data_IF_386135179768
#
_entry.id   IF_386135179768
#
_cell.length_a   1.000
_cell.length_b   1.000
_cell.length_c   1.000
_cell.angle_alpha   90.00
_cell.angle_beta   90.00
_cell.angle_gamma   90.00
#
_symmetry.space_group_name_H-M   'P 1'
#
loop_
_entity.id
_entity.type
_entity.pdbx_description
1 polymer ?
#
# COMPACT_ATOMS: atom_id res chain seq x y z
N UNK A 1 -30.00 11.03 -46.27
CA UNK A 1 -30.42 10.27 -45.12
C UNK A 1 -29.14 9.53 -44.24
N UNK A 2 -28.14 9.97 -44.57
CA UNK A 2 -26.71 9.14 -43.71
C UNK A 2 -26.73 10.08 -42.89
N UNK A 3 -26.57 11.73 -42.79
CA UNK A 3 -26.35 12.34 -41.36
C UNK A 3 -27.16 11.70 -40.37
N UNK A 4 -28.48 11.28 -40.41
CA UNK A 4 -29.35 11.18 -38.97
C UNK A 4 -28.83 9.30 -38.81
N UNK A 5 -28.19 8.64 -39.68
CA UNK A 5 -27.73 7.39 -39.12
C UNK A 5 -26.53 7.63 -38.42
N UNK A 6 -25.37 8.51 -38.34
CA UNK A 6 -23.97 8.78 -37.83
C UNK A 6 -24.80 9.58 -36.59
N UNK A 7 -25.70 10.24 -36.45
CA UNK A 7 -26.01 10.57 -35.16
C UNK A 7 -26.65 9.39 -34.00
N UNK A 8 -27.44 8.47 -34.29
CA UNK A 8 -27.84 7.41 -34.09
C UNK A 8 -26.48 6.39 -33.36
N UNK A 9 -25.63 6.30 -34.23
CA UNK A 9 -25.17 5.13 -33.80
C UNK A 9 -23.55 6.57 -32.93
N UNK A 10 -24.19 6.65 -32.65
CA UNK A 10 -22.68 8.21 -31.06
C UNK A 10 -23.88 7.97 -30.11
N UNK A 11 -25.43 8.56 -30.24
CA UNK A 11 -26.37 9.23 -29.78
C UNK A 11 -26.67 7.70 -28.41
N UNK A 12 -26.80 6.35 -29.11
CA UNK A 12 -27.13 5.10 -28.54
C UNK A 12 -26.17 4.78 -27.07
N UNK A 13 -24.81 4.53 -27.54
CA UNK A 13 -23.95 4.27 -26.69
C UNK A 13 -23.74 5.06 -25.47
N UNK A 14 -23.94 6.59 -25.83
CA UNK A 14 -23.69 7.54 -24.46
C UNK A 14 -24.90 7.41 -24.13
N UNK A 15 -25.98 7.30 -24.32
CA UNK A 15 -27.10 6.74 -23.29
C UNK A 15 -27.22 5.43 -22.81
N UNK A 16 -26.59 4.44 -23.04
CA UNK A 16 -25.92 3.44 -22.26
C UNK A 16 -25.09 3.94 -21.37
N UNK A 17 -24.47 4.35 -21.70
CA UNK A 17 -22.87 4.93 -21.16
C UNK A 17 -23.79 5.63 -19.56
N UNK A 18 -24.50 6.57 -20.14
CA UNK A 18 -24.90 7.81 -18.79
C UNK A 18 -26.21 6.75 -18.01
N UNK A 19 -26.83 5.96 -18.44
CA UNK A 19 -27.51 4.96 -17.65
C UNK A 19 -27.04 4.28 -17.06
N UNK A 20 -26.09 3.20 -17.64
CA UNK A 20 -25.31 2.26 -16.50
C UNK A 20 -24.21 2.86 -15.48
N UNK A 21 -23.97 4.26 -16.13
CA UNK A 21 -22.95 5.25 -14.78
C UNK A 21 -24.17 5.48 -13.72
N UNK A 22 -25.10 5.98 -13.72
CA UNK A 22 -26.11 6.59 -13.13
C UNK A 22 -26.79 5.37 -11.93
N UNK A 23 -26.90 4.08 -12.50
CA UNK A 23 -27.12 3.13 -12.17
C UNK A 23 -26.20 2.53 -10.89
N UNK A 24 -24.96 2.34 -11.43
CA UNK A 24 -23.87 1.68 -10.83
C UNK A 24 -23.62 2.86 -9.64
N UNK A 25 -23.97 4.52 -9.74
CA UNK A 25 -23.12 5.08 -8.91
C UNK A 25 -24.96 4.87 -7.75
N UNK A 26 -25.53 4.87 -7.99
CA UNK A 26 -26.51 4.53 -7.23
C UNK A 26 -26.59 3.37 -6.37
N UNK A 27 -25.96 2.31 -7.24
CA UNK A 27 -25.59 0.93 -6.76
C UNK A 27 -24.52 1.24 -5.76
N UNK A 28 -23.45 1.64 -5.99
CA UNK A 28 -22.35 1.68 -5.15
C UNK A 28 -22.97 2.79 -4.25
N UNK A 29 -23.53 3.39 -4.21
CA UNK A 29 -24.21 4.05 -2.66
C UNK A 29 -24.41 3.74 -1.80
N UNK A 30 -25.68 2.40 -2.10
CA UNK A 30 -26.14 1.18 -1.67
C UNK A 30 -25.42 0.63 -1.25
N UNK A 31 -24.80 0.18 -1.29
CA UNK A 31 -23.54 -1.17 -1.01
C UNK A 31 -22.95 -0.84 0.08
N UNK A 32 -21.99 0.82 -0.21
CA UNK A 32 -20.86 1.34 0.90
C UNK A 32 -22.30 1.87 2.19
N UNK A 33 -23.55 2.39 1.78
CA UNK A 33 -24.00 2.68 3.03
C UNK A 33 -24.82 0.81 3.50
N UNK A 34 -24.73 0.22 3.05
CA UNK A 34 -25.18 -1.22 3.81
C UNK A 34 -23.64 -1.83 4.20
N UNK A 35 -22.49 -1.98 3.35
CA UNK A 35 -21.51 -1.88 4.22
C UNK A 35 -21.11 -1.35 5.32
N UNK A 36 -21.33 -0.14 5.75
CA UNK A 36 -21.20 0.54 6.44
C UNK A 36 -22.01 0.27 7.59
N UNK A 37 -23.32 0.26 7.73
CA UNK A 37 -24.38 -0.43 8.62
C UNK A 37 -24.06 -1.87 9.20
N UNK A 38 -23.35 -2.55 8.78
CA UNK A 38 -23.16 -3.87 8.82
C UNK A 38 -21.59 -3.61 9.88
N UNK A 39 -20.88 -3.06 9.02
CA UNK A 39 -19.50 -2.77 10.13
C UNK A 39 -20.09 -2.22 11.36
N UNK A 40 -20.71 -1.10 11.25
CA UNK A 40 -21.34 -0.61 12.57
C UNK A 40 -21.63 -1.73 13.54
N UNK A 41 -22.40 -2.61 13.23
CA UNK A 41 -22.76 -4.02 13.92
C UNK A 41 -21.70 -4.95 14.51
N UNK A 42 -20.76 -4.62 13.64
CA UNK A 42 -19.16 -5.91 14.65
C UNK A 42 -18.60 -4.84 15.59
N UNK A 43 -17.83 -5.74 15.93
CA UNK A 43 -16.89 -5.31 17.51
C UNK A 43 -15.44 -4.27 16.65
N UNK A 44 -15.18 -4.66 15.07
CA UNK A 44 -13.77 -5.37 14.46
C UNK A 44 -13.96 -3.82 13.53
N UNK A 45 -13.18 -3.07 14.34
CA UNK A 45 -12.55 -1.51 13.32
C UNK A 45 -11.93 -1.88 12.40
N UNK A 46 -11.73 -2.94 12.00
CA UNK A 46 -11.03 -3.20 10.44
C UNK A 46 -11.73 -3.61 9.50
N UNK A 47 -13.11 -3.21 9.87
CA UNK A 47 -14.59 -3.49 8.76
C UNK A 47 -14.37 -1.69 7.92
N UNK A 48 -14.11 -0.88 8.80
CA UNK A 48 -14.31 0.73 8.41
C UNK A 48 -13.43 0.89 7.81
N UNK A 49 -12.01 0.64 8.52
CA UNK A 49 -10.65 1.55 7.71
C UNK A 49 -11.02 0.52 6.20
N UNK A 50 -11.86 -0.85 5.78
CA UNK A 50 -11.83 -1.23 4.95
C UNK A 50 -12.22 -1.07 3.79
N UNK A 51 -13.47 -0.29 4.25
CA UNK A 51 -14.57 0.10 3.74
C UNK A 51 -14.11 1.30 3.18
N UNK A 52 -13.69 2.50 4.08
CA UNK A 52 -13.61 3.42 3.89
C UNK A 52 -12.36 3.68 2.56
N UNK A 53 -11.43 2.99 3.10
CA UNK A 53 -10.01 2.83 1.81
C UNK A 53 -10.51 2.10 0.28
N UNK A 54 -11.78 2.25 0.24
CA UNK A 54 -12.49 1.26 -0.44
C UNK A 54 -13.42 2.82 -1.29
N UNK A 55 -13.76 3.15 -0.53
CA UNK A 55 -14.69 4.02 -0.72
C UNK A 55 -14.51 5.27 -2.32
N UNK A 56 -13.05 5.39 -2.36
CA UNK A 56 -13.10 6.54 -3.47
C UNK A 56 -12.26 5.21 -4.48
N UNK A 57 -11.36 4.39 -4.37
CA UNK A 57 -11.17 3.23 -5.79
C UNK A 57 -12.76 2.84 -6.43
N UNK A 58 -13.53 2.81 -5.58
CA UNK A 58 -15.18 2.33 -5.84
C UNK A 58 -15.33 3.32 -7.19
N UNK A 59 -15.35 4.64 -7.38
CA UNK A 59 -15.89 5.44 -8.09
C UNK A 59 -14.93 5.01 -9.41
N UNK A 60 -13.61 4.82 -9.91
CA UNK A 60 -12.86 4.50 -10.48
C UNK A 60 -13.19 2.92 -11.07
N UNK A 61 -14.03 1.61 -9.95
CA UNK A 61 -14.45 0.59 -10.73
C UNK A 61 -15.75 0.82 -11.28
N UNK A 62 -16.50 1.62 -10.96
CA UNK A 62 -17.68 2.37 -11.34
C UNK A 62 -17.69 2.85 -12.78
N UNK A 63 -16.78 3.54 -12.74
CA UNK A 63 -16.63 4.29 -14.37
C UNK A 63 -16.03 3.11 -15.43
N UNK A 64 -15.24 2.67 -15.35
CA UNK A 64 -14.47 0.93 -15.92
C UNK A 64 -15.81 0.15 -16.31
N UNK A 65 -16.56 -0.07 -15.57
CA UNK A 65 -18.00 -0.72 -15.49
C UNK A 65 -19.06 -0.39 -16.36
N UNK A 66 -19.21 0.76 -16.00
CA UNK A 66 -19.84 1.84 -17.13
C UNK A 66 -19.61 1.62 -18.60
N UNK A 67 -17.91 2.20 -18.40
CA UNK A 67 -17.61 2.13 -20.19
C UNK A 67 -17.73 0.75 -20.52
N UNK A 68 -17.12 -0.59 -19.63
CA UNK A 68 -17.17 -2.08 -20.18
C UNK A 68 -18.65 -1.83 -20.97
N UNK A 69 -19.81 -1.76 -20.10
CA UNK A 69 -21.14 -1.94 -20.84
C UNK A 69 -21.29 -1.39 -21.89
N UNK A 70 -20.98 0.35 -22.39
CA UNK A 70 -21.46 0.95 -22.84
C UNK A 70 -20.87 -0.07 -24.18
N UNK A 71 -19.43 0.02 -24.12
CA UNK A 71 -18.95 -0.47 -25.27
C UNK A 71 -19.22 -1.90 -25.76
N UNK A 72 -20.50 -2.69 -25.47
CA UNK A 72 -20.93 -4.03 -25.57
C UNK A 72 -21.49 -3.80 -26.56
N UNK A 73 -22.49 -2.24 -26.50
CA UNK A 73 -23.90 -1.71 -27.30
C UNK A 73 -23.12 -0.60 -28.63
N UNK A 74 -21.46 -0.80 -28.90
CA UNK A 74 -21.40 -0.23 -29.57
C UNK A 74 -20.55 -1.17 -30.65
N UNK A 75 -20.85 -0.83 -32.15
CA UNK A 75 -20.44 -1.81 -33.10
C UNK A 75 -18.71 -1.29 -33.70
N UNK A 76 -17.95 -0.60 -32.74
CA UNK A 76 -17.12 -0.42 -32.65
C UNK A 76 -15.71 -0.95 -33.43
N UNK A 77 -14.86 -0.85 -34.27
CA UNK A 77 -13.84 -1.22 -34.94
C UNK A 77 -13.44 -1.84 -34.05
N UNK A 78 -12.76 -3.26 -34.47
CA UNK A 78 -11.60 -4.07 -33.30
C UNK A 78 -10.50 -3.18 -32.67
N UNK A 79 -9.89 -2.22 -33.32
CA UNK A 79 -8.89 -1.58 -32.77
C UNK A 79 -9.34 -0.76 -31.82
N UNK A 80 -10.49 -0.37 -31.47
CA UNK A 80 -11.15 0.86 -30.80
C UNK A 80 -11.55 -0.26 -29.30
N UNK A 81 -12.18 -1.37 -29.90
CA UNK A 81 -12.52 -2.52 -28.69
C UNK A 81 -11.38 -2.73 -28.14
N UNK A 82 -9.93 -2.71 -28.67
CA UNK A 82 -8.97 -3.52 -27.84
C UNK A 82 -8.34 -2.45 -27.12
N UNK A 83 -8.62 -0.76 -27.35
CA UNK A 83 -7.90 0.27 -26.97
C UNK A 83 -8.97 0.40 -25.66
N UNK A 84 -10.49 0.37 -26.10
CA UNK A 84 -11.05 0.68 -24.72
C UNK A 84 -10.84 -0.32 -23.42
N UNK A 85 -10.57 -1.65 -24.32
CA UNK A 85 -10.70 -3.00 -23.10
C UNK A 85 -9.41 -2.48 -22.36
N UNK A 86 -8.60 -2.42 -23.15
CA UNK A 86 -7.18 -2.30 -22.11
C UNK A 86 -7.09 -0.85 -21.39
N UNK A 87 -7.80 0.27 -21.78
CA UNK A 87 -7.97 1.00 -21.11
C UNK A 87 -9.08 1.02 -19.29
N UNK A 88 -9.45 0.41 -19.75
CA UNK A 88 -10.59 -0.26 -18.75
C UNK A 88 -10.15 -1.48 -17.18
N UNK A 89 -9.16 -2.29 -18.37
CA UNK A 89 -8.41 -3.04 -17.28
C UNK A 89 -7.47 -1.82 -16.39
N UNK A 90 -6.84 -1.19 -17.07
CA UNK A 90 -5.44 -0.17 -16.48
C UNK A 90 -6.69 0.58 -15.36
N UNK A 91 -7.38 0.87 -15.68
CA UNK A 91 -8.28 1.72 -14.66
C UNK A 91 -8.75 1.12 -13.16
N UNK A 92 -9.06 -0.59 -13.61
CA UNK A 92 -8.88 -1.45 -12.31
C UNK A 92 -7.57 -1.63 -11.70
N UNK A 93 -6.96 -2.23 -12.37
CA UNK A 93 -5.78 -1.74 -11.70
C UNK A 93 -5.63 -0.83 -11.03
N UNK A 94 -5.11 0.20 -11.27
CA UNK A 94 -5.59 2.00 -10.88
C UNK A 94 -6.29 1.46 -9.34
N UNK A 95 -7.29 1.56 -9.41
CA UNK A 95 -8.49 1.64 -8.59
C UNK A 95 -8.26 0.56 -7.19
N UNK A 96 -8.05 -0.42 -7.92
CA UNK A 96 -7.47 -1.96 -6.71
C UNK A 96 -6.29 -1.12 -6.16
N UNK A 97 -5.11 -0.98 -6.91
CA UNK A 97 -4.19 -0.68 -5.97
C UNK A 97 -4.23 0.72 -5.14
N UNK A 98 -5.18 1.83 -5.57
CA UNK A 98 -5.69 2.95 -4.77
C UNK A 98 -6.01 2.24 -3.49
N UNK A 99 -6.97 1.33 -3.44
CA UNK A 99 -7.71 0.68 -2.33
C UNK A 99 -6.37 -0.12 -1.39
N UNK A 100 -5.91 -0.93 -2.06
CA UNK A 100 -4.76 -1.63 -1.08
C UNK A 100 -3.68 -0.17 -0.60
N UNK A 101 -3.44 0.44 -1.14
CA UNK A 101 -2.86 1.75 -0.79
C UNK A 101 -3.31 2.17 0.34
N UNK A 102 -4.46 2.68 0.52
CA UNK A 102 -4.84 3.45 1.25
C UNK A 102 -5.71 2.69 2.55
N UNK A 103 -5.83 1.05 2.16
CA UNK A 103 -6.06 0.32 3.22
C UNK A 103 -5.07 -0.18 4.29
N UNK A 104 -3.95 -0.53 3.50
CA UNK A 104 -2.63 -0.76 4.45
C UNK A 104 -1.84 0.92 5.17
N UNK A 105 -1.99 1.76 4.09
CA UNK A 105 -1.66 3.25 5.03
C UNK A 105 -2.57 3.26 6.25
N UNK A 106 -3.69 3.11 6.48
CA UNK A 106 -4.62 3.49 7.39
C UNK A 106 -4.65 2.41 8.36
N UNK A 107 -4.29 1.12 8.47
CA UNK A 107 -4.47 0.06 9.05
C UNK A 107 -2.74 0.14 10.08
N UNK A 108 -1.84 0.56 9.03
CA UNK A 108 -0.77 1.31 9.57
C UNK A 108 -0.48 2.73 10.80
N UNK A 109 -1.67 3.74 10.27
CA UNK A 109 -1.66 4.44 11.25
C UNK A 109 -2.18 4.71 12.74
N UNK A 110 -3.60 3.34 12.40
CA UNK A 110 -3.82 2.89 13.43
C UNK A 110 -2.58 2.44 14.41
N UNK A 111 -2.10 0.93 13.72
CA UNK A 111 -1.18 0.29 14.62
C UNK A 111 -0.08 1.14 15.35
N UNK A 112 0.17 2.48 14.60
CA UNK A 112 1.31 3.47 15.43
C UNK A 112 0.78 4.13 16.55
N UNK A 113 -0.49 4.49 16.46
CA UNK A 113 -1.18 5.18 17.29
C UNK A 113 -1.42 4.29 18.66
N UNK A 114 -2.74 3.03 18.51
CA UNK A 114 -2.75 1.66 19.35
C UNK A 114 -1.41 1.42 20.31
N UNK A 115 -0.20 1.26 19.85
CA UNK A 115 0.83 0.72 20.13
C UNK A 115 1.28 2.00 20.95
N UNK A 116 1.16 3.09 20.63
CA UNK A 116 1.68 4.26 21.19
C UNK A 116 3.45 4.73 21.29
N UNK A 117 3.34 4.34 19.68
CA UNK A 117 5.56 3.99 19.11
C UNK A 117 5.64 5.13 19.21
N UNK A 118 6.99 5.44 19.94
CA UNK A 118 7.24 7.31 20.04
C UNK A 118 8.24 6.78 18.55
N UNK A 119 7.52 6.78 17.56
CA UNK A 119 8.29 6.94 16.29
C UNK A 119 7.37 8.69 16.54
N UNK A 120 8.02 9.69 15.74
CA UNK A 120 7.36 10.87 15.43
C UNK A 120 6.23 10.68 14.67
N UNK A 121 5.26 11.07 14.47
CA UNK A 121 3.69 10.80 13.78
C UNK A 121 3.74 11.37 12.71
N UNK A 122 4.92 10.85 11.94
CA UNK A 122 5.94 11.41 10.51
C UNK A 122 5.10 10.89 9.24
N UNK A 123 4.61 11.82 8.28
CA UNK A 123 3.57 11.40 7.45
C UNK A 123 5.11 10.19 6.56
N UNK A 124 6.21 10.35 6.55
CA UNK A 124 6.84 9.62 6.21
C UNK A 124 7.18 8.30 6.05
N UNK A 125 6.91 7.34 7.06
CA UNK A 125 6.62 5.93 6.81
C UNK A 125 5.24 5.41 6.06
N UNK A 126 4.57 6.26 6.76
CA UNK A 126 3.09 6.35 5.25
C UNK A 126 3.21 6.63 4.22
N UNK A 127 4.08 7.64 3.98
CA UNK A 127 4.11 8.10 2.07
C UNK A 127 5.11 6.90 1.63
N UNK A 128 6.41 6.73 2.53
CA UNK A 128 7.14 5.06 1.65
C UNK A 128 6.24 4.14 1.65
N UNK A 129 5.60 3.95 2.70
CA UNK A 129 4.28 2.00 2.33
C UNK A 129 3.58 2.77 1.33
N UNK A 130 2.70 3.80 1.52
CA UNK A 130 1.71 3.92 0.86
C UNK A 130 2.53 4.00 -1.02
N UNK A 131 3.49 4.97 -0.97
CA UNK A 131 4.52 4.67 -1.98
C UNK A 131 4.64 3.47 -2.99
N UNK A 132 4.95 2.84 -2.18
CA UNK A 132 5.68 1.52 -2.17
C UNK A 132 4.45 0.77 -2.85
N UNK A 133 3.14 0.44 -2.19
CA UNK A 133 1.69 -0.29 -3.13
C UNK A 133 1.83 0.57 -4.48
N UNK A 134 1.68 1.71 -4.23
CA UNK A 134 1.38 2.44 -5.61
C UNK A 134 2.38 1.96 -6.94
N UNK A 135 3.86 2.27 -6.63
CA UNK A 135 4.80 1.47 -7.21
C UNK A 135 4.81 -0.02 -7.82
N UNK A 136 4.17 -0.81 -7.04
CA UNK A 136 3.48 -2.20 -7.34
C UNK A 136 2.39 -2.27 -8.44
N UNK A 137 1.33 -0.89 -8.40
CA UNK A 137 0.74 -1.16 -9.41
C UNK A 137 0.49 -0.42 -10.48
N UNK A 138 1.99 0.58 -10.49
CA UNK A 138 2.16 0.76 -12.18
C UNK A 138 2.84 -0.25 -12.73
N UNK A 139 3.77 -0.96 -12.08
CA UNK A 139 4.63 -2.10 -12.04
C UNK A 139 3.94 -3.09 -13.39
N UNK A 140 2.20 -3.40 -12.37
CA UNK A 140 1.59 -4.37 -12.86
C UNK A 140 0.94 -3.90 -14.43
N UNK A 141 0.09 -2.69 -14.60
CA UNK A 141 -0.20 -1.79 -15.35
C UNK A 141 1.31 -1.84 -16.51
N UNK A 142 2.25 -1.64 -16.51
CA UNK A 142 3.32 -1.61 -17.21
C UNK A 142 3.49 -2.90 -17.66
N UNK A 143 3.40 -3.97 -16.98
CA UNK A 143 3.28 -4.89 -17.39
C UNK A 143 2.17 -5.45 -18.49
N UNK A 144 1.04 -5.48 -17.75
CA UNK A 144 -0.25 -5.62 -18.85
C UNK A 144 0.05 -4.87 -19.83
N UNK A 145 0.52 -3.40 -20.17
CA UNK A 145 0.39 -3.06 -21.67
C UNK A 145 1.57 -3.53 -22.20
N UNK A 146 2.37 -4.59 -21.53
CA UNK A 146 3.24 -5.10 -22.64
C UNK A 146 4.58 -4.44 -22.73
N UNK A 147 4.83 -3.26 -21.59
CA UNK A 147 6.24 -2.46 -21.24
C UNK A 147 6.89 -3.55 -21.08
N UNK A 148 8.25 -3.89 -21.11
CA UNK A 148 9.29 -4.52 -19.76
C UNK A 148 9.60 -3.46 -18.77
N UNK A 149 8.79 -4.51 -17.59
CA UNK A 149 9.10 -4.06 -16.82
C UNK A 149 10.78 -4.81 -16.08
N UNK A 150 11.52 -4.94 -16.72
CA UNK A 150 12.92 -5.51 -16.35
C UNK A 150 13.90 -4.70 -15.93
N UNK A 151 13.74 -3.67 -16.58
CA UNK A 151 14.75 -2.84 -16.77
C UNK A 151 14.83 -2.36 -14.98
N UNK A 152 13.37 -1.52 -14.75
CA UNK A 152 12.87 -0.85 -13.63
C UNK A 152 12.91 -1.89 -12.21
N UNK A 153 12.98 -3.13 -12.76
CA UNK A 153 13.27 -3.69 -11.41
C UNK A 153 14.87 -4.16 -11.19
N UNK A 154 15.39 -4.34 -12.21
CA UNK A 154 17.00 -4.18 -12.30
C UNK A 154 17.79 -3.18 -11.28
N UNK A 155 17.20 -1.39 -11.97
CA UNK A 155 17.18 -0.32 -11.11
C UNK A 155 17.00 -0.29 -9.68
N UNK A 156 15.52 -1.04 -9.29
CA UNK A 156 15.31 -0.82 -8.09
C UNK A 156 16.10 -1.97 -7.10
N UNK A 157 16.36 -2.96 -8.21
CA UNK A 157 17.32 -4.24 -7.24
C UNK A 157 18.82 -3.57 -6.88
N UNK A 158 19.16 -2.77 -7.81
CA UNK A 158 20.43 -2.04 -7.20
C UNK A 158 20.54 -0.70 -6.60
N UNK A 159 19.06 -0.72 -6.30
CA UNK A 159 18.90 0.47 -5.82
C UNK A 159 18.67 0.34 -4.18
N UNK A 160 18.14 -1.21 -4.33
CA UNK A 160 17.98 -1.48 -2.91
C UNK A 160 19.12 -2.33 -2.29
N UNK A 161 19.94 -2.27 -3.31
CA UNK A 161 21.41 -2.62 -2.82
C UNK A 161 22.36 -1.75 -1.72
N UNK A 162 22.17 -0.56 -3.16
CA UNK A 162 22.87 0.46 -2.20
C UNK A 162 22.39 0.76 -1.19
N UNK A 163 20.65 0.89 -0.76
CA UNK A 163 20.08 1.12 0.37
C UNK A 163 20.76 -0.02 1.71
N UNK A 164 20.49 -1.26 1.21
CA UNK A 164 20.96 -1.98 2.68
C UNK A 164 22.56 -2.02 2.84
N UNK A 165 23.57 -2.10 1.47
CA UNK A 165 24.83 -1.31 2.10
C UNK A 165 24.80 -0.26 3.36
N UNK A 166 24.26 0.93 2.97
CA UNK A 166 24.11 2.07 3.96
C UNK A 166 23.34 1.61 5.42
N UNK A 167 22.65 0.89 5.48
CA UNK A 167 22.03 0.13 6.89
C UNK A 167 21.95 -0.86 7.38
N UNK A 168 23.76 -1.24 6.71
CA UNK A 168 24.25 -2.79 6.86
C UNK A 168 24.66 -2.35 8.72
N UNK A 169 25.14 -1.91 9.00
CA UNK A 169 24.99 -1.54 10.53
C UNK A 169 24.35 -1.62 11.71
N UNK A 170 23.45 -0.78 10.49
CA UNK A 170 22.11 -0.84 11.66
C UNK A 170 21.37 -2.13 12.01
N UNK A 171 21.26 -2.53 11.13
CA UNK A 171 20.78 -4.06 11.00
C UNK A 171 21.77 -5.13 11.61
N UNK A 172 23.20 -4.84 11.51
CA UNK A 172 23.95 -5.76 12.41
C UNK A 172 23.94 -5.52 13.95
N UNK A 173 23.52 -4.37 14.20
CA UNK A 173 23.38 -3.86 16.01
C UNK A 173 22.38 -4.38 16.34
N UNK A 174 20.65 -4.49 15.26
CA UNK A 174 19.55 -5.16 15.61
C UNK A 174 20.01 -6.22 15.58
N UNK A 175 20.77 -7.32 15.13
CA UNK A 175 20.69 -8.32 15.16
C UNK A 175 21.56 -9.07 16.59
N UNK A 176 22.60 -8.20 17.00
CA UNK A 176 22.93 -8.52 17.76
C UNK A 176 22.40 -8.53 19.27
N UNK A 177 21.37 -7.38 19.16
CA UNK A 177 20.68 -6.76 20.11
C UNK A 177 19.69 -8.45 20.74
N UNK A 178 19.03 -8.40 19.71
CA UNK A 178 18.00 -9.37 19.34
C UNK A 178 19.15 -11.03 19.99
N UNK A 179 20.15 -11.68 19.68
CA UNK A 179 20.82 -12.26 19.54
C UNK A 179 20.99 -12.52 21.53
N UNK A 180 21.33 -11.32 22.07
CA UNK A 180 21.67 -11.55 23.35
C UNK A 180 20.34 -11.27 24.35
N UNK A 181 19.35 -11.12 23.67
CA UNK A 181 17.66 -10.84 24.39
C UNK A 181 16.84 -12.80 24.13
N UNK A 182 18.04 -13.19 23.25
CA UNK A 182 17.15 -14.64 22.93
C UNK A 182 17.51 -15.90 23.58
N UNK A 183 19.03 -15.54 23.29
CA UNK A 183 20.04 -17.08 23.95
C UNK A 183 20.19 -16.49 25.77
N UNK A 184 20.33 -15.19 26.15
CA UNK A 184 20.03 -14.85 27.03
C UNK A 184 21.49 -14.33 27.16
N UNK A 185 22.81 -14.56 26.70
CA UNK A 185 24.11 -14.70 26.78
C UNK A 185 24.88 -13.73 27.79
N UNK A 186 24.35 -12.65 28.25
CA UNK A 186 24.37 -12.00 29.40
C UNK A 186 22.65 -11.24 29.70
N UNK A 187 22.84 -10.64 31.45
CA UNK A 187 21.24 -10.89 31.96
C UNK A 187 22.07 -8.94 32.27
N UNK A 188 21.18 -8.50 32.53
CA UNK A 188 20.98 -7.51 33.03
C UNK A 188 21.44 -7.80 34.78
N UNK A 189 22.39 -7.13 35.19
CA UNK A 189 23.10 -7.60 36.27
C UNK A 189 24.80 -8.29 36.52
N UNK A 190 24.55 -8.75 35.03
CA UNK A 190 26.03 -9.52 35.12
C UNK A 190 27.36 -8.11 34.94
N UNK A 191 28.63 -8.30 35.58
CA UNK A 191 29.54 -7.54 35.13
C UNK A 191 30.06 -8.27 33.83
N UNK A 192 30.16 -7.10 33.05
CA UNK A 192 31.00 -7.51 31.68
C UNK A 192 32.32 -6.26 31.10
N UNK A 193 33.09 -6.88 30.98
CA UNK A 193 34.29 -6.13 29.93
C UNK A 193 34.33 -6.56 28.21
N UNK A 194 33.59 -5.62 28.13
CA UNK A 194 34.43 -5.37 26.60
C UNK A 194 35.64 -5.09 26.18
N UNK A 195 36.19 -5.89 24.88
CA UNK A 195 37.38 -5.56 24.06
C UNK A 195 38.10 -3.93 24.28
N UNK A 196 37.00 -3.22 24.01
CA UNK A 196 37.30 -1.58 23.82
C UNK A 196 37.51 -0.78 24.83
N UNK A 197 37.69 -1.57 26.14
CA UNK A 197 38.03 -1.26 27.23
C UNK A 197 37.09 -0.93 28.35
N UNK A 198 35.42 -0.91 27.63
CA UNK A 198 34.40 -0.88 28.88
C UNK A 198 33.97 -1.83 29.61
N UNK A 199 34.10 -1.60 31.00
CA UNK A 199 34.03 -2.59 31.97
C UNK A 199 32.83 -2.21 32.90
N UNK A 200 32.10 -2.67 33.29
CA UNK A 200 30.64 -2.22 34.14
C UNK A 200 29.95 -3.38 34.69
N UNK A 201 28.22 -2.88 34.94
CA UNK A 201 27.26 -3.78 35.02
C UNK A 201 26.38 -3.41 34.20
N UNK A 202 25.79 -4.72 33.63
CA UNK A 202 24.78 -4.50 32.54
C UNK A 202 23.23 -3.99 33.65
N UNK A 203 23.13 -2.70 33.21
CA UNK A 203 21.94 -1.86 33.31
C UNK A 203 20.36 -2.20 32.65
N UNK A 204 20.50 -2.18 31.57
CA UNK A 204 19.30 -2.25 30.74
C UNK A 204 19.60 -2.89 29.28
N UNK A 205 18.92 -4.03 28.98
CA UNK A 205 19.34 -4.43 27.50
C UNK A 205 17.87 -4.35 26.53
N UNK A 206 17.74 -3.48 25.57
CA UNK A 206 16.69 -3.38 24.53
C UNK A 206 17.00 -4.34 23.29
N UNK A 207 16.14 -3.66 22.89
CA UNK A 207 16.43 -4.72 20.85
C UNK A 207 17.61 -4.37 20.32
N UNK A 208 17.89 -2.79 20.51
CA UNK A 208 18.52 -1.78 19.68
C UNK A 208 20.23 -1.41 20.68
N UNK A 209 19.97 -1.44 22.18
CA UNK A 209 21.31 -1.08 22.74
C UNK A 209 21.32 -1.41 24.14
N UNK A 210 22.82 -1.87 24.33
CA UNK A 210 22.78 -2.39 25.85
C UNK A 210 23.62 -1.11 26.83
N UNK A 211 22.51 -1.15 27.87
CA UNK A 211 23.14 0.18 28.67
C UNK A 211 24.49 -0.35 29.41
N UNK A 212 25.26 0.22 29.78
CA UNK A 212 26.61 -0.67 30.77
C UNK A 212 26.79 0.80 31.71
N UNK A 213 26.60 0.43 33.33
CA UNK A 213 27.06 1.05 34.19
C UNK A 213 28.23 0.92 34.71
N UNK A 214 29.53 2.09 34.43
CA UNK A 214 30.85 2.08 34.81
C UNK A 214 30.98 1.80 36.26
N UNK A 215 32.03 1.46 36.87
CA UNK A 215 32.34 1.08 37.95
C UNK A 215 32.75 2.93 38.74
N UNK A 216 32.38 3.65 38.95
CA UNK A 216 32.44 5.15 39.83
C UNK A 216 33.95 4.61 39.82
N UNK A 217 35.22 4.78 39.32
CA UNK A 217 36.31 5.66 39.58
C UNK A 217 37.35 5.17 37.85
N UNK A 218 36.51 6.05 36.95
CA UNK A 218 37.29 5.84 35.72
C UNK A 218 37.63 7.28 35.47
N UNK A 219 39.00 7.32 35.46
CA UNK A 219 39.58 8.89 35.62
C UNK A 219 40.49 8.80 33.96
#
# INVERSE_FOLDING_TARGET
MGVLQEYFFIFIPVVYFGVAFVLLLLFKKIVFSLLTKWAAATSWDIDDIIIDGLKKPAFFVVLALAILIASQYTMLSEKWQMLISKSVHVIIIFALTLGIANIVGSLLQKYIKTANIPLAPTGLTYIIIKGLFVLIGILIILNYLGISIAPILTTLGVGGLAVALALQDTLSNLFAGMQILIERSVRVGDFVKIDDGIEGYVEDITWRTTRIRMLPNNI
#
